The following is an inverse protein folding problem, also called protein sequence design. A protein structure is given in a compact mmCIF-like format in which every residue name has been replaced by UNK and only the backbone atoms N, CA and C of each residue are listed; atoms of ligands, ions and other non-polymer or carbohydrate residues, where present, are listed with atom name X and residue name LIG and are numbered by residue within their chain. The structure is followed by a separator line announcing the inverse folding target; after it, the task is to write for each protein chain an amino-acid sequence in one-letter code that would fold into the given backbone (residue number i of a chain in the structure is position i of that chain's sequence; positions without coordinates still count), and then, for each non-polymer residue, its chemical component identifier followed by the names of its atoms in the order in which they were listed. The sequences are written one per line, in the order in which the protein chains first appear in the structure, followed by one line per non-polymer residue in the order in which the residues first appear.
data_IF_044067363471
#
_entry.id   IF_044067363471
#
_cell.length_a   1.000
_cell.length_b   1.000
_cell.length_c   1.000
_cell.angle_alpha   90.00
_cell.angle_beta   90.00
_cell.angle_gamma   90.00
#
_symmetry.space_group_name_H-M   'P 1'
#
loop_
_entity.id
_entity.type
_entity.pdbx_description
1 polymer ?
#
# COMPACT_ATOMS: atom_id res chain seq x y z
N UNK A 1 -28.07 -2.20 -7.52
CA UNK A 1 -26.50 -2.08 -8.17
C UNK A 1 -25.28 -2.05 -7.65
N UNK A 2 -24.72 -2.79 -7.69
CA UNK A 2 -23.42 -3.87 -7.16
C UNK A 2 -22.29 -3.21 -7.65
N UNK A 3 -21.90 -2.14 -6.47
CA UNK A 3 -20.31 -1.41 -6.34
C UNK A 3 -19.16 -2.29 -6.63
N UNK A 4 -18.24 -2.44 -6.88
CA UNK A 4 -17.25 -3.21 -7.51
C UNK A 4 -16.56 -3.18 -6.58
N UNK A 5 -16.09 -3.85 -5.95
CA UNK A 5 -14.99 -3.98 -5.15
C UNK A 5 -13.63 -4.77 -4.67
N UNK A 6 -12.82 -4.73 -4.79
CA UNK A 6 -11.52 -5.57 -4.23
C UNK A 6 -11.56 -6.18 -3.50
N UNK A 7 -11.66 -7.88 -3.19
CA UNK A 7 -11.47 -8.69 -2.11
C UNK A 7 -10.29 -8.81 -1.38
N UNK A 8 -10.96 -8.78 -0.48
CA UNK A 8 -9.26 -8.72 0.25
C UNK A 8 -8.39 -9.95 0.65
N UNK A 9 -9.39 -11.25 -0.10
CA UNK A 9 -9.02 -12.79 -0.27
C UNK A 9 -8.14 -12.30 -1.41
N UNK A 10 -8.00 -11.43 -2.40
CA UNK A 10 -7.00 -11.60 -3.89
C UNK A 10 -6.04 -10.71 -3.29
N UNK A 11 -6.36 -9.69 -2.18
CA UNK A 11 -5.06 -9.73 -1.63
C UNK A 11 -3.68 -9.55 -1.03
N UNK A 12 -2.72 -9.76 -0.88
CA UNK A 12 -1.20 -10.14 -1.00
C UNK A 12 -0.56 -8.84 -0.16
N UNK A 13 0.05 -8.81 1.14
CA UNK A 13 0.48 -7.77 1.78
C UNK A 13 1.68 -8.26 2.16
N UNK A 14 3.13 -7.00 2.00
CA UNK A 14 4.18 -7.01 2.89
C UNK A 14 5.15 -5.94 2.84
N UNK A 15 6.49 -6.13 3.79
CA UNK A 15 7.25 -5.52 4.02
C UNK A 15 8.45 -5.64 3.64
N UNK A 16 9.09 -4.32 2.92
CA UNK A 16 10.84 -4.32 2.58
C UNK A 16 11.41 -3.07 3.09
N UNK A 17 12.67 -3.46 4.33
CA UNK A 17 13.15 -2.30 4.36
C UNK A 17 14.36 -2.22 3.32
N UNK A 18 13.76 -0.97 2.35
CA UNK A 18 14.73 -0.67 0.97
C UNK A 18 16.29 -0.41 2.02
N UNK A 19 16.98 -1.38 1.21
CA UNK A 19 19.04 -1.05 1.36
C UNK A 19 19.29 -0.22 1.14
N UNK A 20 19.90 0.75 2.40
CA UNK A 20 19.73 2.59 1.95
C UNK A 20 21.18 2.42 1.08
N UNK A 21 20.75 2.95 -0.35
CA UNK A 21 21.44 2.78 -1.22
C UNK A 21 22.74 4.02 -0.84
N UNK A 22 22.43 5.32 0.10
CA UNK A 22 23.98 5.91 0.23
C UNK A 22 23.67 5.98 1.82
N UNK A 23 24.91 6.46 2.29
CA UNK A 23 25.56 7.06 3.81
C UNK A 23 24.75 8.28 4.15
N UNK A 24 25.11 9.21 3.36
CA UNK A 24 24.19 10.54 3.43
C UNK A 24 23.29 11.09 4.21
N UNK A 25 21.92 10.09 3.13
CA UNK A 25 20.62 10.25 3.80
C UNK A 25 19.84 9.05 4.12
N UNK A 26 19.90 8.59 5.36
CA UNK A 26 20.06 7.59 6.62
C UNK A 26 18.79 8.06 7.37
N UNK A 27 17.31 8.36 6.43
CA UNK A 27 16.18 8.54 7.12
C UNK A 27 15.84 6.88 6.51
N UNK A 28 15.49 6.05 8.35
CA UNK A 28 15.38 4.60 8.05
C UNK A 28 14.03 4.71 7.21
N UNK A 29 13.65 4.19 6.39
CA UNK A 29 12.21 4.14 5.60
C UNK A 29 12.29 2.32 5.56
N UNK A 30 10.41 2.37 5.52
CA UNK A 30 10.00 0.85 5.79
C UNK A 30 9.05 1.11 4.56
N UNK A 31 9.14 -0.07 3.33
CA UNK A 31 8.35 0.46 2.71
C UNK A 31 7.03 -1.07 2.80
N UNK A 32 5.71 -0.68 2.49
CA UNK A 32 4.89 -1.32 2.80
C UNK A 32 4.19 -1.86 1.22
N UNK A 33 4.06 -2.55 0.86
CA UNK A 33 3.10 -3.04 -0.39
C UNK A 33 1.90 -4.29 -0.18
N UNK A 34 0.82 -3.49 -1.26
CA UNK A 34 -0.28 -4.52 -1.61
C UNK A 34 -0.09 -4.72 -2.96
N UNK A 35 -0.23 -6.13 -3.40
CA UNK A 35 -0.67 -6.50 -4.46
C UNK A 35 -1.78 -6.88 -4.67
N UNK A 36 -2.98 -7.22 -5.81
CA UNK A 36 -4.07 -8.15 -6.06
C UNK A 36 -3.59 -9.25 -6.85
N UNK A 37 -3.67 -9.95 -6.68
CA UNK A 37 -2.86 -11.44 -6.97
C UNK A 37 -3.46 -11.74 -8.53
N UNK A 38 -4.54 -11.76 -8.75
CA UNK A 38 -5.30 -12.02 -10.09
C UNK A 38 -4.70 -10.84 -11.39
N UNK A 39 -4.22 -9.56 -11.08
CA UNK A 39 -3.75 -8.71 -11.94
C UNK A 39 -2.40 -8.66 -11.83
N UNK A 40 -1.79 -8.76 -11.28
CA UNK A 40 -0.55 -8.59 -10.45
C UNK A 40 0.01 -7.36 -9.91
N UNK A 41 -1.21 -6.75 -10.01
CA UNK A 41 -0.62 -5.35 -9.53
C UNK A 41 -0.29 -4.86 -8.47
N UNK A 42 0.66 -3.98 -8.21
CA UNK A 42 1.18 -3.74 -7.03
C UNK A 42 1.14 -2.13 -6.83
N UNK A 43 0.79 -1.78 -5.18
CA UNK A 43 0.76 -0.16 -4.84
C UNK A 43 1.84 -0.72 -3.56
N UNK A 44 2.52 0.85 -3.53
CA UNK A 44 3.38 0.61 -1.90
C UNK A 44 3.70 1.86 -1.53
N UNK A 45 4.25 2.11 -0.24
CA UNK A 45 4.32 3.35 -0.03
C UNK A 45 5.27 3.35 1.03
N UNK A 46 5.65 4.51 1.05
CA UNK A 46 7.43 4.35 2.21
C UNK A 46 6.76 5.19 3.55
N UNK A 47 6.93 4.28 4.57
CA UNK A 47 6.77 5.35 5.97
C UNK A 47 8.24 5.40 6.39
N UNK A 48 8.81 6.29 6.60
CA UNK A 48 9.82 7.29 7.48
C UNK A 48 9.42 6.62 8.42
N UNK A 49 10.87 5.96 9.13
CA UNK A 49 11.13 5.36 10.75
C UNK A 49 12.04 6.84 10.88
N UNK A 50 11.08 7.06 12.35
CA UNK A 50 11.88 8.51 12.53
C UNK A 50 12.78 7.56 14.12
N UNK A 51 14.30 7.65 14.22
CA UNK A 51 14.63 7.08 15.20
C UNK A 51 14.65 8.13 16.33
N UNK A 52 14.19 6.73 17.35
CA UNK A 52 13.58 7.13 19.00
C UNK A 52 12.10 7.55 19.11
N UNK A 53 11.39 7.35 17.68
CA UNK A 53 9.56 7.18 18.10
C UNK A 53 9.81 5.57 18.34
N UNK A 54 8.75 5.26 19.27
CA UNK A 54 8.82 3.66 19.43
C UNK A 54 7.58 3.06 18.41
N UNK A 55 8.04 2.31 17.93
CA UNK A 55 7.51 1.54 16.33
C UNK A 55 6.60 2.78 16.09
N UNK A 56 6.51 2.84 14.77
CA UNK A 56 5.65 3.73 13.87
C UNK A 56 3.95 3.04 14.09
N UNK A 57 3.28 3.90 14.95
CA UNK A 57 2.36 3.31 16.03
C UNK A 57 1.53 2.17 15.05
N UNK A 58 1.02 1.21 15.49
CA UNK A 58 -0.02 0.53 15.08
C UNK A 58 -1.08 1.08 13.75
N UNK A 59 -1.29 2.26 14.33
CA UNK A 59 -2.19 2.64 13.84
C UNK A 59 -1.92 3.26 12.87
N UNK A 60 -0.68 3.78 13.06
CA UNK A 60 -0.26 4.37 11.19
C UNK A 60 0.02 3.52 10.23
N UNK A 61 0.63 2.25 10.53
CA UNK A 61 0.53 1.51 9.82
C UNK A 61 -0.54 0.74 8.89
N UNK A 62 -1.79 0.48 10.02
CA UNK A 62 -3.15 0.05 9.54
C UNK A 62 -3.57 1.21 8.37
N UNK A 63 -3.41 3.13 9.19
CA UNK A 63 -4.01 4.05 8.03
C UNK A 63 -3.80 3.76 6.98
N UNK A 64 -1.90 3.35 6.61
CA UNK A 64 -1.34 3.06 5.62
C UNK A 64 -1.79 1.65 4.40
N UNK A 65 -2.16 0.92 5.44
CA UNK A 65 -2.77 0.00 4.39
C UNK A 65 -3.99 0.28 3.96
N UNK A 66 -4.58 1.17 4.69
CA UNK A 66 -6.17 1.77 4.23
C UNK A 66 -6.05 2.15 3.28
N UNK A 67 -5.10 3.17 2.78
CA UNK A 67 -4.82 4.03 1.86
C UNK A 67 -4.23 3.35 0.18
N UNK A 68 -3.35 2.67 0.84
CA UNK A 68 -2.78 1.83 -0.15
C UNK A 68 -3.59 0.67 -0.91
N UNK A 69 -4.68 0.13 0.27
CA UNK A 69 -5.74 -0.95 -0.75
C UNK A 69 -6.33 0.04 -1.11
N UNK A 70 -7.18 1.33 -1.21
CA UNK A 70 -7.90 2.02 -1.83
C UNK A 70 -7.07 2.39 -3.23
N UNK A 71 -6.28 2.87 -2.98
CA UNK A 71 -4.94 3.08 -4.57
C UNK A 71 -5.22 1.59 -4.91
N UNK A 72 -4.88 0.44 -4.46
CA UNK A 72 -5.15 -0.81 -5.30
C UNK A 72 -6.18 -0.87 -5.87
N UNK A 73 -7.44 -0.39 -4.91
CA UNK A 73 -9.07 -0.56 -6.06
C UNK A 73 -9.36 -0.21 -7.15
N UNK A 74 -8.50 1.16 -7.13
CA UNK A 74 -8.77 2.45 -8.13
C UNK A 74 -7.46 1.80 -9.36
N UNK A 75 -6.57 1.09 -8.78
CA UNK A 75 -5.59 1.01 -9.75
C UNK A 75 -6.47 -0.32 -10.59
N UNK A 76 -7.05 -1.51 -9.78
CA UNK A 76 -7.93 -2.56 -10.33
C UNK A 76 -8.77 -2.12 -10.95
N UNK A 77 -9.79 -1.50 -10.88
CA UNK A 77 -10.77 -0.88 -11.72
C UNK A 77 -10.49 -0.59 -13.25
N UNK A 78 -9.80 0.68 -13.11
CA UNK A 78 -8.70 1.24 -14.17
C UNK A 78 -8.29 0.03 -15.14
N UNK A 79 -7.96 -0.94 -14.53
CA UNK A 79 -6.96 -1.98 -15.38
C UNK A 79 -8.30 -2.85 -15.96
N UNK A 80 -9.33 -3.89 -15.15
CA UNK A 80 -10.06 -4.11 -15.52
C UNK A 80 -11.65 -3.71 -16.08
N UNK A 81 -11.48 -2.10 -16.98
CA UNK A 81 -12.06 -0.81 -17.75
C UNK A 81 -13.47 -0.95 -16.99
N UNK A 82 -13.92 -1.25 -15.36
CA UNK A 82 -14.66 -1.17 -14.92
C UNK A 82 -15.50 0.88 -14.45
N UNK A 83 -16.26 0.87 -14.45
CA UNK A 83 -16.85 2.12 -14.46
C UNK A 83 -16.82 2.41 -12.88
N UNK A 84 -16.29 3.54 -12.74
CA UNK A 84 -16.05 4.33 -11.61
C UNK A 84 -17.52 5.52 -11.58
N UNK A 85 -18.76 4.89 -11.20
CA UNK A 85 -19.32 6.17 -11.13
C UNK A 85 -19.42 6.65 -10.01
N UNK A 86 -18.44 8.09 -9.77
CA UNK A 86 -18.66 8.99 -9.05
C UNK A 86 -20.05 9.49 -8.25
N UNK A 87 -20.77 9.01 -7.41
CA UNK A 87 -21.89 9.19 -6.98
C UNK A 87 -21.97 10.67 -6.02
#
# INVERSE_FOLDING_TARGET
MNRWRLDPGDVTSGWKTPKAESPRSQIPARRVWLEHGPTGLQVSAEVVVVPGVPDTPPVLEAELRKSLFAELELKVVRHLGIPIHRS
#
